data_IF_216276609389
#
_entry.id   IF_216276609389
#
_cell.length_a   1.000
_cell.length_b   1.000
_cell.length_c   1.000
_cell.angle_alpha   90.00
_cell.angle_beta   90.00
_cell.angle_gamma   90.00
#
_symmetry.space_group_name_H-M   'P 1'
#
loop_
_entity.id
_entity.type
_entity.pdbx_description
1 polymer ?
#
# COMPACT_ATOMS: atom_id res chain seq x y z
N UNK A 1 -10.83 4.50 23.20
CA UNK A 1 -10.86 4.75 21.45
C UNK A 1 -11.43 5.58 20.74
N UNK A 2 -10.31 6.66 20.20
CA UNK A 2 -11.26 7.89 19.36
C UNK A 2 -11.31 7.44 18.01
N UNK A 3 -12.53 7.30 17.53
CA UNK A 3 -12.73 7.23 15.88
C UNK A 3 -12.00 8.34 15.18
N UNK A 4 -10.99 8.57 15.42
CA UNK A 4 -10.46 9.46 14.26
C UNK A 4 -10.46 9.53 12.72
N UNK A 5 -10.33 10.58 12.06
CA UNK A 5 -10.07 10.56 10.41
C UNK A 5 -8.95 9.55 10.05
N UNK A 6 -8.02 9.09 10.61
CA UNK A 6 -7.12 8.54 10.33
C UNK A 6 -7.61 6.79 10.27
N UNK A 7 -8.26 6.47 11.63
CA UNK A 7 -8.83 5.07 11.48
C UNK A 7 -9.95 4.68 10.52
N UNK A 8 -10.51 5.96 10.13
CA UNK A 8 -11.80 5.86 8.84
C UNK A 8 -10.49 5.58 7.39
N UNK A 9 -10.09 6.57 7.22
CA UNK A 9 -9.19 5.90 5.83
C UNK A 9 -8.40 4.91 6.06
N UNK A 10 -7.60 4.13 7.04
CA UNK A 10 -7.03 2.80 7.18
C UNK A 10 -8.43 1.97 6.79
N UNK A 11 -9.18 1.73 7.60
CA UNK A 11 -10.47 0.82 7.73
C UNK A 11 -10.41 0.52 5.88
N UNK A 12 -10.81 1.84 5.24
CA UNK A 12 -11.50 1.77 3.89
C UNK A 12 -10.07 1.91 2.91
N UNK A 13 -8.68 1.83 2.92
CA UNK A 13 -7.53 1.47 2.12
C UNK A 13 -7.75 -0.37 2.26
N UNK A 14 -7.48 -0.31 4.01
CA UNK A 14 -7.91 -1.94 3.99
C UNK A 14 -8.50 -2.71 3.03
N UNK A 15 -10.53 -2.42 3.14
CA UNK A 15 -11.12 -2.69 2.07
C UNK A 15 -10.67 -2.74 0.92
N UNK A 16 -9.84 -1.65 0.49
CA UNK A 16 -9.70 -1.68 -0.98
C UNK A 16 -8.60 -2.56 -1.45
N UNK A 17 -7.61 -2.80 -0.35
CA UNK A 17 -6.59 -3.90 -0.77
C UNK A 17 -7.51 -5.60 -0.80
N UNK A 18 -8.10 -5.53 0.47
CA UNK A 18 -8.38 -6.67 0.44
C UNK A 18 -10.06 -7.35 -0.82
N UNK A 19 -10.21 -6.22 -1.10
CA UNK A 19 -11.59 -6.41 -2.59
C UNK A 19 -10.48 -7.09 -3.74
N UNK A 20 -9.13 -6.96 -4.01
CA UNK A 20 -8.04 -6.49 -5.05
C UNK A 20 -6.99 -7.97 -4.34
N UNK A 21 -7.21 -8.29 -3.31
CA UNK A 21 -6.48 -9.52 -3.32
C UNK A 21 -6.33 -10.57 -3.98
N UNK A 22 -7.23 -10.88 -4.61
CA UNK A 22 -7.17 -12.02 -5.51
C UNK A 22 -6.37 -11.55 -7.42
N UNK A 23 -6.24 -10.13 -7.78
CA UNK A 23 -5.96 -9.46 -8.57
C UNK A 23 -4.05 -9.06 -8.65
N UNK A 24 -3.58 -9.47 -6.72
CA UNK A 24 -2.27 -9.12 -6.73
C UNK A 24 -1.76 -8.30 -5.91
N UNK A 25 -0.87 -7.73 -5.83
CA UNK A 25 -0.51 -6.19 -4.95
C UNK A 25 -1.07 -5.51 -5.36
N UNK A 26 -1.39 -4.27 -4.53
CA UNK A 26 -1.84 -3.30 -5.00
C UNK A 26 -1.25 -2.08 -4.22
N UNK A 27 -1.36 -1.06 -5.84
CA UNK A 27 0.22 -0.17 -5.43
C UNK A 27 -0.51 1.29 -4.69
N UNK A 28 -0.39 2.15 -3.29
CA UNK A 28 -0.31 3.02 -3.31
C UNK A 28 -1.26 4.60 -3.83
N UNK A 29 -0.48 4.60 -4.68
CA UNK A 29 -1.01 5.38 -6.08
C UNK A 29 -2.09 5.65 -5.99
N UNK A 30 -2.43 4.03 -6.59
CA UNK A 30 -4.01 4.04 -7.42
C UNK A 30 -4.85 3.78 -6.29
N UNK A 31 -5.12 3.49 -4.86
CA UNK A 31 -5.49 3.58 -3.56
C UNK A 31 -6.23 5.09 -3.27
N UNK A 32 -4.51 6.06 -3.11
CA UNK A 32 -4.73 6.97 -3.34
C UNK A 32 -5.86 7.79 -4.32
N UNK A 33 -5.36 7.17 -5.23
CA UNK A 33 -6.36 8.22 -6.58
C UNK A 33 -7.77 7.70 -6.34
N UNK A 34 -8.22 6.66 -6.02
CA UNK A 34 -9.24 6.56 -5.57
C UNK A 34 -10.32 6.78 -4.56
N UNK A 35 -9.68 6.87 -3.80
CA UNK A 35 -10.17 7.56 -2.50
C UNK A 35 -9.71 9.28 -1.90
N UNK A 36 -8.89 9.61 -2.92
CA UNK A 36 -8.66 10.91 -3.02
C UNK A 36 -8.17 11.24 -1.37
N UNK A 37 -7.19 10.53 -1.68
CA UNK A 37 -5.91 10.69 0.11
C UNK A 37 -4.99 10.69 -0.02
N UNK A 38 -4.48 11.21 0.13
CA UNK A 38 -2.84 11.85 -0.28
C UNK A 38 -1.94 10.89 -0.09
N UNK A 39 -1.17 10.51 -0.92
CA UNK A 39 0.02 9.25 -0.81
C UNK A 39 0.93 9.37 -0.08
N UNK A 40 1.28 10.48 0.60
CA UNK A 40 2.58 10.13 1.67
C UNK A 40 1.33 10.33 3.03
N UNK A 41 0.70 10.37 3.28
CA UNK A 41 -0.37 9.91 4.34
C UNK A 41 -1.04 8.81 4.13
N UNK A 42 -0.78 7.75 3.35
CA UNK A 42 -1.13 6.65 2.36
C UNK A 42 0.10 5.82 3.11
N UNK A 43 1.27 6.41 3.19
CA UNK A 43 2.56 5.57 3.07
C UNK A 43 2.82 5.49 4.83
N UNK A 44 2.68 6.42 5.64
CA UNK A 44 2.61 6.51 6.92
C UNK A 44 1.86 5.38 7.55
N UNK A 45 0.34 5.76 6.96
CA UNK A 45 -0.61 4.29 7.39
C UNK A 45 -0.03 3.32 7.00
N UNK A 46 0.31 3.01 6.09
CA UNK A 46 0.57 1.36 5.79
C UNK A 46 1.69 1.03 6.21
N UNK A 47 2.87 2.39 6.71
CA UNK A 47 4.12 1.77 7.41
C UNK A 47 3.54 1.31 8.88
N UNK A 48 2.53 1.84 9.24
CA UNK A 48 2.33 1.48 10.90
C UNK A 48 1.57 0.06 10.60
N UNK A 49 0.66 -0.20 9.84
CA UNK A 49 -0.45 -1.51 8.90
C UNK A 49 0.61 -2.46 8.96
N UNK A 50 2.06 -2.26 8.32
CA UNK A 50 2.96 -3.20 8.42
C UNK A 50 3.69 -3.83 9.30
N UNK A 51 4.37 -2.59 10.43
CA UNK A 51 4.71 -2.65 11.70
C UNK A 51 3.75 -3.60 12.24
N UNK A 52 2.82 -3.88 12.16
CA UNK A 52 1.58 -4.09 12.92
C UNK A 52 1.23 -5.94 12.22
N UNK A 53 1.84 -6.27 11.22
CA UNK A 53 1.78 -7.37 10.38
C UNK A 53 0.51 -7.36 9.71
N UNK A 54 -0.62 -6.57 9.61
CA UNK A 54 -1.64 -6.47 8.73
C UNK A 54 -1.42 -6.18 7.49
N UNK A 55 -0.64 -5.90 7.01
CA UNK A 55 -0.16 -6.04 5.22
C UNK A 55 1.60 -5.98 5.24
N UNK A 56 1.68 -6.67 4.12
CA UNK A 56 2.63 -7.03 3.48
C UNK A 56 2.89 -6.12 2.42
N UNK A 57 4.18 -5.85 2.20
CA UNK A 57 4.98 -4.99 0.74
C UNK A 57 5.82 -6.05 -0.17
N UNK A 58 5.83 -6.23 -1.13
CA UNK A 58 6.18 -6.24 -2.43
C UNK A 58 6.89 -5.44 -3.57
N UNK A 59 8.24 -5.44 -3.45
CA UNK A 59 8.75 -4.48 -4.20
C UNK A 59 9.23 -5.30 -5.67
N UNK A 60 9.31 -3.86 -6.97
CA UNK A 60 9.75 -4.22 -7.96
C UNK A 60 7.99 -3.98 -8.91
N UNK A 61 8.60 -4.03 -10.50
CA UNK A 61 7.18 -3.57 -11.38
C UNK A 61 6.09 -4.74 -11.04
N UNK A 62 5.01 -4.04 -10.66
CA UNK A 62 3.66 -4.60 -10.23
C UNK A 62 3.72 -4.71 -8.57
N UNK A 63 4.70 -4.43 -7.85
CA UNK A 63 4.91 -4.41 -6.56
C UNK A 63 3.43 -3.40 -5.93
N UNK A 64 3.22 -3.42 -4.34
CA UNK A 64 2.04 -3.48 -3.63
C UNK A 64 2.02 -3.47 -2.24
N UNK A 65 1.13 -3.29 -2.31
CA UNK A 65 0.82 -4.10 -0.65
C UNK A 65 -0.16 -5.21 -0.99
N UNK A 66 0.00 -6.39 0.17
CA UNK A 66 -1.15 -7.50 0.27
C UNK A 66 -1.80 -7.55 1.90
N UNK A 67 -2.43 -8.29 1.92
CA UNK A 67 -2.74 -8.63 3.33
C UNK A 67 -2.02 -9.24 3.90
N UNK A 68 -1.52 -9.15 5.30
CA UNK A 68 -0.13 -9.85 6.10
C UNK A 68 -1.24 -11.35 6.85
N UNK A 69 -2.31 -11.29 6.40
CA UNK A 69 -3.55 -12.07 7.21
C UNK A 69 -4.40 -12.22 6.41
N UNK A 70 -5.47 -13.29 6.83
CA UNK A 70 -6.63 -13.65 5.90
C UNK A 70 -7.41 -12.34 6.59
N UNK A 71 -8.21 -12.05 5.50
CA UNK A 71 -9.40 -11.24 5.72
C UNK A 71 -10.59 -11.42 6.86
N UNK A 72 -10.45 -12.51 6.70
CA UNK A 72 -11.36 -13.27 8.07
C UNK A 72 -11.06 -13.28 9.41
N UNK A 73 -9.23 -12.86 9.55
CA UNK A 73 -8.84 -12.92 11.42
C UNK A 73 -8.45 -11.23 11.70
N UNK A 74 -8.65 -10.47 10.52
CA UNK A 74 -8.71 -8.94 10.49
C UNK A 74 -9.60 -8.74 11.19
N UNK A 75 -9.74 -7.58 11.96
CA UNK A 75 -10.73 -6.96 12.48
C UNK A 75 -10.39 -5.55 12.22
N UNK A 76 -11.44 -4.80 12.60
CA UNK A 76 -11.85 -3.72 12.28
C UNK A 76 -10.87 -2.77 13.80
N UNK A 77 -11.34 -3.28 14.84
CA UNK A 77 -10.47 -2.78 16.20
C UNK A 77 -8.80 -3.26 15.69
N UNK A 78 -8.05 -3.88 15.34
CA UNK A 78 -7.29 -3.94 14.67
C UNK A 78 -6.26 -3.40 14.13
N UNK A 79 -7.35 -3.08 12.46
CA UNK A 79 -6.66 -1.92 12.09
C UNK A 79 -6.16 -0.13 12.84
N UNK A 80 -7.50 -0.08 13.39
CA UNK A 80 -7.50 1.09 14.13
C UNK A 80 -6.91 1.32 15.21
N UNK A 81 -6.08 -0.12 15.86
CA UNK A 81 -5.03 -0.03 17.19
C UNK A 81 -4.19 0.19 16.48
N UNK A 82 -3.93 -0.30 15.44
CA UNK A 82 -2.36 0.17 14.70
C UNK A 82 -2.16 1.19 14.44
N UNK A 83 -3.19 2.06 14.08
CA UNK A 83 -3.42 3.58 13.06
C UNK A 83 -2.70 4.54 14.47
N UNK A 84 -3.77 3.93 15.60
CA UNK A 84 -3.81 5.11 16.58
C UNK A 84 -2.76 4.83 17.92
N UNK A 85 -2.53 3.64 17.80
CA UNK A 85 -1.84 3.10 19.09
C UNK A 85 -2.55 2.72 20.15
N UNK A 86 -2.19 1.89 20.62
CA UNK A 86 -3.15 1.32 21.95
C UNK A 86 -2.51 2.38 22.86
N UNK A 87 -3.95 3.37 22.94
CA UNK A 87 -3.30 4.09 24.41
C UNK A 87 -3.59 3.39 25.61
N UNK A 88 -2.74 3.71 26.78
CA UNK A 88 -2.56 3.04 27.71
C UNK A 88 -3.26 3.35 28.17
N UNK A 89 -4.66 2.40 28.71
CA UNK A 89 -5.23 2.61 29.54
C UNK A 89 -4.87 3.00 30.80
N UNK A 90 -5.58 4.23 30.91
CA UNK A 90 -5.45 5.46 32.03
C UNK A 90 -4.67 4.40 33.06
N UNK A 91 -3.73 4.41 33.86
CA UNK A 91 -3.45 4.39 35.15
C UNK A 91 -4.39 4.23 36.41
N UNK A 92 -4.82 3.48 36.90
CA UNK A 92 -5.44 3.21 38.24
C UNK A 92 -4.90 4.29 39.49
N UNK A 93 -4.29 5.45 38.92
CA UNK A 93 -3.54 6.12 39.57
C UNK A 93 -4.01 8.07 40.35
N UNK A 94 -5.44 7.31 39.82
CA UNK A 94 -6.16 8.57 40.22
C UNK A 94 -7.29 8.35 40.88
N UNK A 95 -7.82 7.36 41.73
CA UNK A 95 -9.02 7.27 42.22
C UNK A 95 -9.44 7.85 43.18
N UNK A 96 -9.68 9.17 43.37
CA UNK A 96 -10.60 9.94 44.25
C UNK A 96 -11.40 10.35 43.42
N UNK A 97 -12.25 10.11 43.31
CA UNK A 97 -13.55 10.71 42.80
C UNK A 97 -14.24 9.95 41.67
N UNK A 98 -14.65 8.86 42.23
CA UNK A 98 -15.71 8.22 40.90
C UNK A 98 -16.76 9.11 40.34
N UNK A 99 -16.04 9.79 39.40
CA UNK A 99 -17.39 10.46 38.41
C UNK A 99 -17.96 9.77 37.69
N UNK A 100 -19.18 9.75 38.14
CA UNK A 100 -20.42 8.96 37.33
C UNK A 100 -20.26 9.02 35.69
N UNK A 101 -19.41 9.93 35.28
CA UNK A 101 -19.54 10.45 33.86
C UNK A 101 -18.14 9.67 33.26
N UNK A 102 -16.66 9.50 34.40
CA UNK A 102 -15.81 8.61 33.89
C UNK A 102 -16.36 6.95 34.00
N UNK A 103 -17.18 6.54 34.43
CA UNK A 103 -17.63 5.25 34.34
C UNK A 103 -18.70 5.29 33.25
N UNK A 104 -19.53 6.05 32.91
CA UNK A 104 -19.97 6.05 31.15
C UNK A 104 -19.06 5.86 30.14
N UNK A 105 -18.39 7.22 30.33
CA UNK A 105 -16.82 6.65 29.17
C UNK A 105 -16.60 5.59 29.23
N UNK A 106 -15.65 5.01 29.91
CA UNK A 106 -15.57 3.63 29.99
C UNK A 106 -16.14 2.49 29.14
N UNK A 107 -17.25 2.53 29.88
CA UNK A 107 -18.83 1.64 29.23
C UNK A 107 -18.67 2.29 28.07
N UNK A 108 -18.62 3.27 27.40
CA UNK A 108 -19.03 3.17 25.76
C UNK A 108 -17.46 3.02 24.89
N UNK A 109 -16.43 3.41 25.83
CA UNK A 109 -15.24 3.01 25.29
C UNK A 109 -15.44 1.25 24.51
N UNK A 110 -15.74 0.58 26.13
CA UNK A 110 -15.60 -0.39 25.74
C UNK A 110 -16.50 -1.26 24.76
N UNK A 111 -17.95 -1.00 25.28
CA UNK A 111 -18.96 -1.36 23.68
C UNK A 111 -18.10 -0.85 22.29
N UNK A 112 -17.83 0.20 22.35
CA UNK A 112 -16.79 0.17 21.17
C UNK A 112 -16.26 -0.79 20.53
N UNK A 113 -15.03 -1.00 21.41
CA UNK A 113 -14.11 -1.47 21.33
C UNK A 113 -14.37 -3.09 20.92
N UNK A 114 -15.45 -3.79 21.70
CA UNK A 114 -16.80 -4.86 21.42
C UNK A 114 -16.65 -5.08 19.99
N UNK A 115 -17.55 -3.96 20.00
CA UNK A 115 -18.27 -3.94 18.21
C UNK A 115 -17.07 -3.66 17.05
N UNK A 116 -16.04 -3.00 17.73
CA UNK A 116 -15.45 -3.03 16.37
C UNK A 116 -14.34 -4.64 16.03
N UNK A 117 -14.48 -4.89 17.07
CA UNK A 117 -13.97 -6.23 17.40
C UNK A 117 -14.95 -7.80 16.45
N UNK A 118 -15.99 -7.07 16.92
CA UNK A 118 -16.52 -7.98 15.98
C UNK A 118 -17.23 -8.57 14.87
N UNK A 119 -16.43 -6.78 13.94
CA UNK A 119 -16.66 -6.68 12.78
C UNK A 119 -15.25 -6.92 11.64
N UNK A 120 -15.15 -8.01 11.31
CA UNK A 120 -14.24 -8.45 10.32
C UNK A 120 -13.90 -7.83 9.30
N UNK A 121 -12.62 -7.52 8.43
CA UNK A 121 -12.05 -7.20 7.17
C UNK A 121 -13.10 -7.36 5.98
N UNK A 122 -13.45 -9.20 5.77
CA UNK A 122 -13.90 -9.86 5.21
C UNK A 122 -15.43 -9.59 4.86
N UNK A 123 -16.24 -8.93 6.18
CA UNK A 123 -17.36 -8.82 6.07
C UNK A 123 -17.64 -7.62 5.76
N UNK A 124 -16.61 -6.62 5.63
CA UNK A 124 -16.73 -5.46 5.01
C UNK A 124 -16.60 -5.44 3.82
N UNK A 125 -16.11 -6.24 3.20
CA UNK A 125 -15.22 -6.60 1.65
C UNK A 125 -16.68 -7.07 1.37
N UNK A 126 -17.30 -7.67 1.71
CA UNK A 126 -18.77 -8.47 1.35
C UNK A 126 -19.62 -7.58 1.60
N UNK A 127 -19.78 -6.48 2.02
CA UNK A 127 -20.79 -5.51 2.43
C UNK A 127 -20.87 -4.93 0.86
N UNK A 128 -19.09 -4.04 1.03
CA UNK A 128 -19.06 -3.42 -0.40
C UNK A 128 -19.46 -4.18 -1.60
N UNK A 129 -18.78 -5.08 -2.10
CA UNK A 129 -19.28 -6.14 -3.17
C UNK A 129 -20.72 -6.29 -3.62
N UNK A 130 -21.75 -6.10 -2.16
CA UNK A 130 -23.14 -6.33 -2.47
C UNK A 130 -23.70 -5.08 -2.71
N UNK A 131 -22.71 -3.86 -2.59
CA UNK A 131 -23.23 -2.19 -3.20
C UNK A 131 -23.19 -2.02 -4.76
N UNK A 132 -22.31 -3.25 -5.09
CA UNK A 132 -22.18 -3.26 -6.48
C UNK A 132 -20.30 -2.83 -6.71
N UNK A 133 -19.53 -2.73 -5.82
CA UNK A 133 -18.16 -2.79 -5.63
C UNK A 133 -17.20 -3.94 -7.06
N UNK A 134 -17.82 -3.09 -8.04
CA UNK A 134 -16.73 -3.68 -9.38
C UNK A 134 -15.39 -4.18 -9.13
N UNK A 135 -15.02 -4.95 -8.85
CA UNK A 135 -13.54 -5.23 -8.87
C UNK A 135 -13.00 -5.48 -10.49
N UNK A 136 -13.04 -3.94 -11.25
CA UNK A 136 -12.59 -4.24 -12.60
C UNK A 136 -10.84 -4.50 -12.26
N UNK A 137 -10.52 -5.48 -12.83
CA UNK A 137 -9.78 -6.13 -12.79
C UNK A 137 -8.24 -4.66 -13.62
N UNK A 138 -7.54 -4.48 -12.95
CA UNK A 138 -6.59 -3.57 -13.45
C UNK A 138 -5.84 -4.46 -14.12
N UNK A 139 -6.18 -4.16 -15.65
CA UNK A 139 -5.28 -4.53 -16.80
C UNK A 139 -3.49 -4.38 -16.01
N UNK A 140 -3.23 -5.13 -16.00
CA UNK A 140 -1.42 -5.03 -15.48
C UNK A 140 -1.37 -4.19 -16.93
N UNK A 141 -0.64 -3.05 -16.99
CA UNK A 141 0.17 -2.43 -18.51
C UNK A 141 1.65 -2.92 -18.18
N UNK A 142 1.73 -4.10 -18.36
CA UNK A 142 2.99 -4.52 -18.74
C UNK A 142 3.75 -4.40 -19.81
N UNK A 143 4.08 -3.10 -19.66
CA UNK A 143 4.31 -2.28 -20.73
C UNK A 143 4.96 -1.24 -20.12
N UNK A 144 5.38 -1.10 -18.90
CA UNK A 144 5.98 0.41 -18.26
C UNK A 144 7.48 -0.76 -17.86
N UNK A 145 8.29 0.09 -19.32
CA UNK A 145 10.22 -0.46 -18.85
C UNK A 145 10.74 -1.13 -19.51
N UNK A 146 10.18 -1.72 -20.40
CA UNK A 146 11.59 -2.51 -21.23
C UNK A 146 12.34 -1.05 -22.14
N UNK A 147 13.07 -0.53 -21.47
CA UNK A 147 14.15 0.57 -22.31
C UNK A 147 14.73 -0.55 -23.28
N UNK A 148 14.09 -0.51 -24.25
CA UNK A 148 14.27 -0.44 -25.61
C UNK A 148 16.09 -0.39 -26.07
N UNK A 149 16.63 -1.31 -25.68
CA UNK A 149 17.87 -1.24 -25.44
C UNK A 149 18.05 -0.26 -26.82
N UNK A 150 19.22 0.52 -26.69
CA UNK A 150 19.64 1.57 -28.26
C UNK A 150 20.21 0.42 -29.25
N UNK A 151 19.51 0.66 -30.18
CA UNK A 151 19.58 -0.40 -31.17
C UNK A 151 21.45 0.12 -31.70
N UNK A 152 21.99 -1.30 -31.29
CA UNK A 152 23.73 -0.42 -31.83
C UNK A 152 23.48 0.38 -33.01
N UNK A 153 24.48 1.25 -32.96
CA UNK A 153 24.40 2.31 -34.20
C UNK A 153 25.05 1.51 -35.47
N UNK A 154 24.95 1.79 -36.54
CA UNK A 154 25.55 1.02 -37.33
C UNK A 154 26.47 1.64 -37.71
N UNK A 155 27.50 -0.01 -36.95
CA UNK A 155 28.86 0.21 -36.94
C UNK A 155 29.80 1.31 -38.51
N UNK A 156 30.27 2.24 -37.92
CA UNK A 156 30.65 3.25 -39.47
C UNK A 156 31.73 2.27 -40.05
N UNK A 157 32.12 1.65 -41.11
CA UNK A 157 33.52 1.21 -41.46
C UNK A 157 34.21 1.48 -40.62
N UNK A 158 35.36 1.39 -40.42
CA UNK A 158 36.97 1.73 -39.53
C UNK A 158 37.44 2.14 -40.79
N UNK A 159 37.21 3.59 -41.53
CA UNK A 159 38.20 4.25 -42.46
C UNK A 159 39.39 4.59 -41.67
N UNK A 160 40.53 4.01 -41.89
CA UNK A 160 41.54 3.98 -41.58
C UNK A 160 42.08 5.39 -41.39
N UNK A 161 42.42 5.97 -40.44
CA UNK A 161 42.50 7.60 -39.72
C UNK A 161 43.72 8.13 -39.63
N UNK A 162 44.34 6.76 -39.94
CA UNK A 162 46.08 7.56 -39.92
C UNK A 162 46.68 8.09 -41.44
N UNK A 163 47.24 8.66 -41.54
CA UNK A 163 48.04 9.48 -42.47
C UNK A 163 48.99 8.81 -43.32
N UNK A 164 49.60 7.71 -42.34
CA UNK A 164 50.33 6.69 -42.64
C UNK A 164 50.02 5.30 -43.72
N UNK A 165 48.69 5.45 -43.65
CA UNK A 165 47.37 4.26 -44.57
C UNK A 165 47.47 4.83 -46.34
N UNK A 166 47.61 5.69 -46.37
CA UNK A 166 47.47 6.76 -47.15
C UNK A 166 48.65 6.50 -48.40
N UNK A 167 50.21 6.10 -47.58
CA UNK A 167 50.91 5.74 -48.56
C UNK A 167 50.94 4.95 -48.89
N UNK A 168 50.51 3.47 -48.11
CA UNK A 168 50.46 2.22 -48.92
C UNK A 168 49.59 1.86 -49.84
N UNK A 169 48.61 2.62 -50.30
CA UNK A 169 47.33 2.66 -51.61
C UNK A 169 48.23 3.06 -52.59
N UNK A 170 49.25 4.25 -52.53
CA UNK A 170 49.86 4.78 -54.21
C UNK A 170 50.79 3.70 -54.37
N UNK A 171 51.74 3.22 -53.51
CA UNK A 171 52.79 2.56 -54.13
C UNK A 171 52.25 1.18 -54.38
N UNK A 172 50.78 0.63 -54.73
CA UNK A 172 50.50 -0.46 -54.73
C UNK A 172 50.01 -0.68 -56.28
N UNK A 173 50.05 0.56 -56.90
CA UNK A 173 49.00 0.71 -58.59
C UNK A 173 50.21 1.51 -59.69
N UNK A 174 51.58 0.83 -59.21
CA UNK A 174 52.54 0.64 -60.23
C UNK A 174 52.77 -0.48 -60.74
#
# INVERSE_FOLDING_TARGET
MRLSTKGRFAVTAMIDVALREGAGPVALSDIAQRHQISLSYLEQMFSKLRQHGLVESTRGPGGGYTLGHRADSVTVADIIGAIEGAEPLPSPSQASQQDTTQTLWDNLNSKMADYMQSISLRSLVLQERAKGAVVVPEQKLTNRGVFKKPKPAPQRPSAPNSVFALGQVVLARR
#
